data_IF_921219069645
#
_entry.id   IF_921219069645
#
_cell.length_a   1.000
_cell.length_b   1.000
_cell.length_c   1.000
_cell.angle_alpha   90.00
_cell.angle_beta   90.00
_cell.angle_gamma   90.00
#
_symmetry.space_group_name_H-M   'P 1'
#
loop_
_entity.id
_entity.type
_entity.pdbx_description
1 polymer ?
#
# COMPACT_ATOMS: atom_id res chain seq x y z
N UNK A 1 11.35 3.93 -16.33
CA UNK A 1 10.61 3.79 -15.52
C UNK A 1 10.07 2.21 -15.51
N UNK A 2 10.25 1.80 -14.61
CA UNK A 2 9.30 -0.09 -14.44
C UNK A 2 7.84 0.97 -14.27
N UNK A 3 7.09 -0.17 -15.15
CA UNK A 3 5.73 0.16 -15.16
C UNK A 3 4.76 0.06 -13.77
N UNK A 4 3.70 0.58 -13.40
CA UNK A 4 3.37 0.00 -12.41
C UNK A 4 2.74 -1.18 -11.98
N UNK A 5 2.27 -1.44 -12.78
CA UNK A 5 1.78 -3.32 -12.95
C UNK A 5 2.43 -4.31 -12.36
N UNK A 6 4.13 -4.06 -12.83
CA UNK A 6 4.23 -5.44 -12.95
C UNK A 6 5.03 -5.63 -10.78
N UNK A 7 4.62 -5.04 -10.77
CA UNK A 7 4.73 -5.48 -8.35
C UNK A 7 3.23 -5.81 -7.81
N UNK A 8 1.86 -5.89 -8.72
CA UNK A 8 0.82 -6.08 -8.03
C UNK A 8 1.03 -7.95 -7.56
N UNK A 9 1.27 -7.97 -6.03
CA UNK A 9 1.45 -9.12 -5.35
C UNK A 9 -0.22 -9.82 -5.78
N UNK A 10 -0.08 -11.53 -6.36
CA UNK A 10 -1.02 -12.35 -6.47
C UNK A 10 -1.19 -12.97 -5.16
N UNK A 11 -0.22 -13.28 -5.07
CA UNK A 11 -0.25 -14.06 -3.63
C UNK A 11 0.21 -13.49 -2.43
N UNK A 12 -0.14 -14.23 -1.04
CA UNK A 12 0.03 -13.61 0.06
C UNK A 12 1.64 -14.32 0.29
N UNK A 13 2.75 -13.12 1.08
CA UNK A 13 3.81 -14.02 0.88
C UNK A 13 3.68 -14.53 2.47
N UNK A 14 2.77 -14.33 3.58
CA UNK A 14 2.44 -15.00 4.69
C UNK A 14 2.17 -16.26 4.34
N UNK A 15 0.83 -16.51 4.13
CA UNK A 15 0.40 -17.97 4.00
C UNK A 15 0.21 -18.73 2.73
N UNK A 16 0.50 -17.89 1.43
CA UNK A 16 0.55 -18.90 0.35
C UNK A 16 -1.16 -18.45 -0.46
N UNK A 17 -1.70 -17.78 0.25
CA UNK A 17 -3.02 -17.63 -0.41
C UNK A 17 -3.61 -16.33 -1.41
N UNK A 18 -3.89 -16.59 -2.72
CA UNK A 18 -4.56 -15.79 -3.50
C UNK A 18 -5.48 -14.83 -3.27
N UNK A 19 -6.17 -14.84 -1.90
CA UNK A 19 -7.44 -13.98 -1.72
C UNK A 19 -6.27 -12.82 -1.08
N UNK A 20 -6.08 -11.83 -2.20
CA UNK A 20 -5.62 -10.52 -1.62
C UNK A 20 -6.89 -9.26 -1.62
N UNK A 21 -6.97 -8.43 -0.81
CA UNK A 21 -7.74 -7.26 -0.75
C UNK A 21 -6.78 -6.35 -1.07
N UNK A 22 -6.77 -5.34 -1.86
CA UNK A 22 -6.47 -4.21 -2.14
C UNK A 22 -7.13 -2.64 -1.42
N UNK A 23 -6.22 -1.79 -0.61
CA UNK A 23 -6.53 -0.86 -0.09
C UNK A 23 -5.59 0.09 -0.59
N UNK A 24 -5.79 1.84 -0.10
CA UNK A 24 -5.07 2.65 -0.41
C UNK A 24 -5.10 3.18 0.94
N UNK A 25 -3.61 3.78 1.36
CA UNK A 25 -3.52 4.23 2.62
C UNK A 25 -2.73 5.28 2.26
N UNK A 26 -3.21 6.51 2.73
CA UNK A 26 -2.31 7.63 2.67
C UNK A 26 -2.19 8.00 4.21
N UNK A 27 -0.81 7.98 4.92
CA UNK A 27 -0.34 8.53 5.99
C UNK A 27 0.39 10.35 5.88
N UNK A 28 -0.18 11.30 7.01
CA UNK A 28 -0.31 12.26 6.62
C UNK A 28 1.16 12.29 7.47
N UNK A 29 1.95 13.57 7.38
CA UNK A 29 3.40 13.78 8.08
C UNK A 29 2.80 14.53 9.61
N UNK A 30 3.32 14.90 10.67
CA UNK A 30 3.40 14.82 11.75
C UNK A 30 2.21 16.31 12.29
N UNK A 31 2.20 16.51 11.03
CA UNK A 31 0.87 18.03 11.28
C UNK A 31 -0.35 17.38 10.80
N UNK A 32 -0.76 15.88 10.29
CA UNK A 32 -1.53 15.73 9.79
C UNK A 32 -2.31 16.45 8.82
N UNK A 33 -2.32 17.63 8.50
CA UNK A 33 -3.26 18.67 7.81
C UNK A 33 -2.12 19.27 6.79
N UNK A 34 -1.17 19.54 6.86
CA UNK A 34 0.25 20.55 6.20
C UNK A 34 1.25 19.41 6.27
N UNK A 35 2.03 18.98 5.07
CA UNK A 35 2.87 18.23 4.66
C UNK A 35 2.70 17.36 4.00
N UNK A 36 3.76 15.84 3.71
CA UNK A 36 3.74 15.26 2.57
C UNK A 36 2.84 14.51 3.14
N UNK A 37 1.97 14.13 2.13
CA UNK A 37 0.89 12.85 2.28
C UNK A 37 1.83 11.59 1.86
N UNK A 38 2.05 10.17 2.03
CA UNK A 38 2.85 9.61 1.91
C UNK A 38 1.36 8.23 1.29
N UNK A 39 1.74 8.10 0.09
CA UNK A 39 0.56 7.17 -0.64
C UNK A 39 1.06 5.67 -0.61
N UNK A 40 0.19 4.70 -0.24
CA UNK A 40 0.46 3.21 -0.08
C UNK A 40 -0.66 2.17 -1.01
N UNK A 41 -0.20 1.39 -1.64
CA UNK A 41 -1.02 0.31 -1.93
C UNK A 41 -0.76 -0.76 -0.81
N UNK A 42 -1.89 -0.66 -0.04
CA UNK A 42 -1.65 -1.89 1.13
C UNK A 42 -2.45 -3.59 0.52
N UNK A 43 -1.96 -4.37 0.52
CA UNK A 43 -1.94 -5.90 0.14
C UNK A 43 -2.64 -6.79 0.98
N UNK A 44 -3.84 -6.85 1.31
CA UNK A 44 -4.27 -7.60 2.85
C UNK A 44 -5.02 -9.29 2.48
N UNK A 45 -4.30 -10.09 3.03
CA UNK A 45 -4.34 -11.29 2.96
C UNK A 45 -5.76 -11.35 3.68
N UNK A 46 -6.58 -12.22 2.75
CA UNK A 46 -7.88 -12.47 3.57
C UNK A 46 -8.22 -13.29 4.54
N UNK A 47 -6.99 -14.82 4.33
CA UNK A 47 -6.97 -15.22 5.03
C UNK A 47 -6.66 -14.70 6.43
N UNK A 48 -4.99 -15.18 6.40
CA UNK A 48 -4.03 -14.66 7.54
C UNK A 48 -3.92 -13.36 8.14
N UNK A 49 -4.62 -12.26 6.85
CA UNK A 49 -4.54 -10.76 7.58
C UNK A 49 -2.96 -10.04 7.08
N UNK A 50 -2.26 -11.03 6.43
CA UNK A 50 -1.02 -10.02 6.15
C UNK A 50 -1.25 -9.10 5.54
N UNK A 51 -0.16 -8.33 5.78
CA UNK A 51 -0.33 -6.79 5.21
C UNK A 51 0.94 -6.91 3.83
N UNK A 52 0.75 -6.34 3.08
CA UNK A 52 2.10 -5.45 2.28
C UNK A 52 1.82 -4.41 2.11
N UNK A 53 2.83 -3.40 2.08
CA UNK A 53 2.92 -1.87 1.60
C UNK A 53 3.85 -1.95 0.78
N UNK A 54 3.38 -0.96 -0.08
CA UNK A 54 4.18 -0.71 -1.45
C UNK A 54 3.79 1.21 -1.96
N UNK A 55 5.20 1.47 -1.44
CA UNK A 55 4.86 3.31 -1.67
C UNK A 55 4.88 3.25 -2.66
N UNK A 56 3.65 4.17 -3.25
CA UNK A 56 3.26 5.03 -4.45
C UNK A 56 3.95 6.23 -4.58
N UNK A 57 4.64 6.76 -3.58
CA UNK A 57 4.97 8.55 -3.78
C UNK A 57 4.18 9.66 -2.70
N UNK A 58 4.80 10.55 -2.53
CA UNK A 58 4.12 11.38 -1.41
C UNK A 58 4.04 12.57 -2.45
N UNK A 59 2.75 13.23 -2.16
CA UNK A 59 2.65 14.74 -1.98
C UNK A 59 2.31 15.38 -1.30
N UNK A 60 3.03 16.80 -1.68
CA UNK A 60 2.21 17.50 -0.70
C UNK A 60 1.05 18.45 -0.94
N UNK A 61 0.61 17.96 0.27
CA UNK A 61 -0.90 18.80 0.62
C UNK A 61 -0.49 19.94 1.37
N UNK A 62 -1.62 21.05 1.21
CA UNK A 62 -1.31 22.48 1.95
C UNK A 62 -2.63 23.04 2.37
#
# INVERSE_FOLDING_TARGET
MPNRADWVPTKCAGCGSEQLKRAELSMHGKLGFLGPAYRFDVYICKECGYSELFFQGAKWIM
#
